data_IF_826405216038
#
_entry.id   IF_826405216038
#
_cell.length_a   1.000
_cell.length_b   1.000
_cell.length_c   1.000
_cell.angle_alpha   90.00
_cell.angle_beta   90.00
_cell.angle_gamma   90.00
#
_symmetry.space_group_name_H-M   'P 1'
#
loop_
_entity.id
_entity.type
_entity.pdbx_description
1 polymer ?
#
# COMPACT_ATOMS: atom_id res chain seq x y z
N UNK A 1 -1.73 18.16 8.07
CA UNK A 1 -3.18 17.94 9.02
C UNK A 1 -3.47 18.53 10.05
N UNK A 2 -2.62 19.84 10.28
CA UNK A 2 -3.17 21.26 11.09
C UNK A 2 -4.70 22.03 10.43
N UNK A 3 -4.51 21.94 9.18
CA UNK A 3 -5.50 22.64 8.31
C UNK A 3 -6.72 21.66 8.57
N UNK A 4 -6.29 20.09 8.11
CA UNK A 4 -7.53 19.14 7.63
C UNK A 4 -8.28 19.31 9.02
N UNK A 5 -8.10 18.88 10.19
CA UNK A 5 -8.67 18.23 11.14
C UNK A 5 -9.70 19.42 11.62
N UNK A 6 -9.38 20.62 11.70
CA UNK A 6 -10.30 22.04 11.85
C UNK A 6 -11.59 21.93 11.00
N UNK A 7 -10.84 21.83 9.47
CA UNK A 7 -11.88 22.14 8.80
C UNK A 7 -13.01 20.78 8.26
N UNK A 8 -12.30 19.75 8.61
CA UNK A 8 -13.64 18.60 8.75
C UNK A 8 -14.21 18.55 10.02
N UNK A 9 -13.88 19.36 11.25
CA UNK A 9 -14.83 19.64 12.12
C UNK A 9 -15.92 20.72 11.86
N UNK A 10 -15.61 21.31 11.11
CA UNK A 10 -16.77 22.29 10.37
C UNK A 10 -17.52 21.81 9.60
N UNK A 11 -17.11 20.70 8.77
CA UNK A 11 -18.01 20.24 7.80
C UNK A 11 -18.99 19.20 8.29
N UNK A 12 -18.16 18.41 9.11
CA UNK A 12 -19.13 17.06 9.85
C UNK A 12 -20.33 17.50 10.80
N UNK A 13 -21.27 16.92 10.19
CA UNK A 13 -22.81 17.15 11.45
C UNK A 13 -22.15 16.62 12.77
N UNK A 14 -22.94 17.15 13.73
CA UNK A 14 -22.60 16.49 15.25
C UNK A 14 -23.05 15.14 15.11
N UNK A 15 -22.04 14.05 15.70
CA UNK A 15 -22.22 12.52 15.41
C UNK A 15 -21.49 12.19 14.54
N UNK A 16 -21.41 13.18 13.52
CA UNK A 16 -21.10 12.15 12.06
C UNK A 16 -19.72 11.52 12.43
N UNK A 17 -18.76 10.55 11.39
CA UNK A 17 -17.91 9.93 11.05
C UNK A 17 -16.89 10.34 10.32
N UNK A 18 -15.43 10.53 10.44
CA UNK A 18 -14.34 10.31 9.75
C UNK A 18 -14.02 9.12 9.58
N UNK A 19 -13.33 8.86 8.25
CA UNK A 19 -12.94 7.78 7.99
C UNK A 19 -11.97 8.03 6.65
N UNK A 20 -10.73 7.24 7.43
CA UNK A 20 -9.62 8.04 6.76
C UNK A 20 -8.61 6.28 6.13
N UNK A 21 -8.61 5.94 5.43
CA UNK A 21 -8.23 4.47 4.84
C UNK A 21 -7.20 4.53 4.00
N UNK A 22 -6.50 3.49 4.14
CA UNK A 22 -5.12 3.25 2.55
C UNK A 22 -4.32 1.93 2.70
N UNK A 23 -3.91 1.76 1.58
CA UNK A 23 -2.85 0.36 1.96
C UNK A 23 -1.17 0.70 1.86
N UNK A 24 -0.98 -0.08 1.91
CA UNK A 24 0.80 -0.69 1.91
C UNK A 24 1.08 -1.50 1.44
N UNK A 25 2.42 -1.92 1.31
CA UNK A 25 2.96 -2.69 1.08
C UNK A 25 2.07 -4.36 0.19
N UNK A 26 2.74 -4.66 -0.88
CA UNK A 26 2.24 -5.75 -1.45
C UNK A 26 2.58 -6.91 -0.52
N UNK A 27 1.99 -7.98 -0.37
CA UNK A 27 2.28 -9.04 0.40
C UNK A 27 1.68 -10.33 -0.71
N UNK A 28 2.64 -11.37 -1.00
CA UNK A 28 2.73 -12.23 -1.70
C UNK A 28 1.50 -13.61 -0.79
N UNK A 29 0.73 -14.20 -1.25
CA UNK A 29 0.13 -14.69 -0.53
C UNK A 29 0.84 -16.45 -0.62
N UNK A 30 0.79 -16.97 0.41
CA UNK A 30 1.97 -18.22 0.93
C UNK A 30 1.68 -19.23 0.38
N UNK A 31 0.30 -19.34 -0.47
CA UNK A 31 0.38 -20.66 -1.50
C UNK A 31 1.28 -20.60 -2.95
N UNK A 32 1.55 -19.08 -3.54
CA UNK A 32 2.11 -18.99 -4.45
C UNK A 32 3.66 -20.21 -4.43
N UNK A 33 3.67 -20.77 -5.46
CA UNK A 33 5.33 -21.18 -5.63
C UNK A 33 5.77 -20.15 -5.06
N UNK A 34 6.73 -20.37 -4.84
CA UNK A 34 8.48 -19.62 -4.24
C UNK A 34 8.02 -18.29 -3.58
N UNK A 35 6.90 -18.44 -2.92
CA UNK A 35 6.59 -17.10 -2.39
C UNK A 35 7.21 -15.88 -1.31
N UNK A 36 8.41 -16.79 -0.83
CA UNK A 36 9.41 -15.63 -0.18
C UNK A 36 10.49 -15.45 -1.03
N UNK A 37 10.66 -15.99 -1.97
CA UNK A 37 11.70 -15.50 -3.38
C UNK A 37 10.83 -14.47 -3.75
N UNK A 38 9.66 -14.41 -4.20
CA UNK A 38 9.35 -13.20 -5.31
C UNK A 38 8.55 -12.49 -4.16
N UNK A 39 8.28 -12.70 -2.63
CA UNK A 39 8.65 -11.47 -1.97
C UNK A 39 9.69 -10.84 -1.79
N UNK A 40 10.86 -11.06 -1.86
CA UNK A 40 11.72 -11.00 -1.38
C UNK A 40 12.44 -9.85 -2.77
N UNK A 41 11.70 -9.98 -4.23
CA UNK A 41 12.15 -9.21 -4.78
C UNK A 41 11.14 -7.97 -5.05
N UNK A 42 9.56 -7.94 -4.56
CA UNK A 42 9.38 -6.99 -4.23
C UNK A 42 9.38 -5.94 -3.33
N UNK A 43 10.30 -6.84 -2.44
CA UNK A 43 10.48 -5.93 -0.99
C UNK A 43 12.62 -5.35 -1.71
N UNK A 44 13.37 -5.72 -2.90
CA UNK A 44 14.25 -5.38 -3.66
C UNK A 44 13.43 -3.74 -3.91
N UNK A 45 12.41 -4.16 -4.62
CA UNK A 45 11.66 -2.87 -5.27
C UNK A 45 11.35 -1.44 -4.76
N UNK A 46 10.96 -2.37 -3.19
CA UNK A 46 10.47 -1.00 -3.05
C UNK A 46 11.65 -0.32 -2.29
N UNK A 47 12.82 -1.12 -2.11
CA UNK A 47 14.42 -0.66 -1.38
C UNK A 47 14.75 0.59 -2.41
N UNK A 48 14.69 -0.25 -3.58
CA UNK A 48 15.29 1.01 -4.41
C UNK A 48 14.73 1.80 -4.87
N UNK A 49 13.28 2.34 -4.63
CA UNK A 49 12.10 3.16 -4.41
C UNK A 49 12.20 4.11 -3.76
N UNK A 50 13.09 3.48 -2.45
CA UNK A 50 13.12 4.27 -0.87
C UNK A 50 13.27 5.65 -1.08
N UNK A 51 14.44 6.30 -2.31
CA UNK A 51 15.00 7.76 -1.93
C UNK A 51 14.19 8.28 -2.99
N UNK A 52 12.84 7.73 -3.65
CA UNK A 52 11.48 8.05 -4.12
C UNK A 52 10.62 8.48 -3.84
N UNK A 53 10.66 8.32 -2.03
CA UNK A 53 9.65 8.29 -1.64
C UNK A 53 9.59 9.67 -0.72
N UNK A 54 8.97 10.02 -0.51
CA UNK A 54 8.09 11.32 0.01
C UNK A 54 7.40 11.41 1.16
N UNK A 55 7.69 12.22 2.46
CA UNK A 55 6.26 12.17 3.82
C UNK A 55 5.07 11.43 2.80
N UNK A 56 4.38 11.69 2.60
CA UNK A 56 3.18 11.00 2.14
C UNK A 56 3.22 9.58 1.75
N UNK A 57 4.04 9.09 0.80
CA UNK A 57 4.11 7.68 0.55
C UNK A 57 4.67 6.96 1.48
N UNK A 58 5.22 7.63 2.69
CA UNK A 58 5.58 6.56 3.78
C UNK A 58 4.58 6.59 4.56
N UNK A 59 3.73 7.71 4.83
CA UNK A 59 2.38 7.74 6.14
C UNK A 59 2.05 6.71 5.49
N UNK A 60 1.64 6.58 3.97
CA UNK A 60 0.56 5.27 3.72
C UNK A 60 1.18 4.03 4.11
N UNK A 61 3.10 3.92 3.43
CA UNK A 61 2.92 2.24 3.53
C UNK A 61 3.10 2.08 4.94
N UNK A 62 3.22 2.83 5.86
CA UNK A 62 3.08 2.44 7.09
C UNK A 62 2.04 2.65 7.67
N UNK A 63 0.89 2.16 6.83
CA UNK A 63 -0.76 2.71 7.20
C UNK A 63 -1.06 3.59 8.56
N UNK A 64 -0.62 4.84 7.91
CA UNK A 64 -0.71 5.87 8.70
C UNK A 64 -0.40 6.08 10.65
N UNK A 65 0.49 4.76 10.80
CA UNK A 65 1.13 4.59 12.16
C UNK A 65 1.54 6.20 13.16
N UNK A 66 1.82 7.15 12.08
CA UNK A 66 2.52 8.54 12.28
C UNK A 66 1.34 9.25 11.84
N UNK A 67 0.31 9.05 11.16
CA UNK A 67 -0.77 10.31 10.79
C UNK A 67 -1.10 11.00 12.25
N UNK A 68 -0.88 11.69 12.05
CA UNK A 68 -1.37 13.13 13.02
C UNK A 68 -2.73 13.44 13.29
N UNK A 69 -2.93 13.06 14.36
CA UNK A 69 -4.83 12.66 14.69
C UNK A 69 -5.10 14.08 15.59
N UNK A 70 -6.19 14.73 15.60
CA UNK A 70 -6.57 15.59 15.98
C UNK A 70 -6.30 16.20 17.66
N UNK A 71 -6.28 15.63 18.40
CA UNK A 71 -5.43 15.35 20.01
C UNK A 71 -3.69 15.24 20.02
N UNK A 72 -3.26 14.86 18.71
CA UNK A 72 -1.70 15.10 18.85
C UNK A 72 -1.35 16.50 18.05
N UNK A 73 -2.09 17.29 17.18
CA UNK A 73 -1.62 18.70 16.73
C UNK A 73 -1.38 19.59 18.00
N UNK A 74 -0.30 20.23 17.23
CA UNK A 74 0.15 21.54 18.44
C UNK A 74 -1.01 22.27 18.89
N UNK A 75 -2.02 22.70 17.96
CA UNK A 75 -3.63 23.43 18.78
C UNK A 75 -4.37 21.75 18.33
N UNK A 76 -5.06 21.22 19.52
CA UNK A 76 -6.08 19.94 19.40
C UNK A 76 -6.66 20.32 18.97
N UNK A 77 -7.77 19.73 17.87
CA UNK A 77 -9.26 20.23 17.69
C UNK A 77 -9.79 18.86 18.66
N UNK A 78 -10.93 20.10 19.81
CA UNK A 78 -11.26 18.80 20.44
C UNK A 78 -13.09 18.66 20.21
N UNK A 79 -13.69 18.73 19.16
CA UNK A 79 -14.66 18.56 18.17
C UNK A 79 -14.92 16.93 17.92
N UNK A 80 -13.66 16.20 18.16
CA UNK A 80 -13.32 14.64 17.76
C UNK A 80 -13.36 13.85 18.93
N UNK A 81 -14.43 12.67 19.06
CA UNK A 81 -14.28 11.84 20.12
C UNK A 81 -12.92 11.19 20.56
N UNK A 82 -12.13 11.26 21.04
CA UNK A 82 -10.76 10.38 21.22
C UNK A 82 -11.49 8.73 21.15
N UNK A 83 -12.53 9.02 22.16
CA UNK A 83 -12.79 7.46 23.15
C UNK A 83 -13.69 6.61 22.00
N UNK A 84 -14.17 7.44 20.61
CA UNK A 84 -14.62 6.97 19.72
C UNK A 84 -13.87 6.40 18.33
N UNK A 85 -12.58 6.86 19.05
CA UNK A 85 -11.38 6.03 17.82
C UNK A 85 -10.98 4.63 17.47
N UNK A 86 -11.34 4.01 16.44
CA UNK A 86 -11.02 2.88 16.10
C UNK A 86 -9.97 2.95 14.87
N UNK A 87 -9.16 1.83 15.10
CA UNK A 87 -7.88 1.53 13.74
C UNK A 87 -8.27 0.31 13.41
N UNK A 88 -8.22 0.00 12.45
CA UNK A 88 -8.69 -1.36 11.85
C UNK A 88 -7.19 -1.73 10.95
N UNK A 89 -7.01 -2.83 11.65
CA UNK A 89 -5.35 -3.25 10.51
C UNK A 89 -5.95 -4.42 9.56
N UNK A 90 -5.17 -4.52 8.36
CA UNK A 90 -4.96 -5.83 8.16
C UNK A 90 -4.02 -6.04 6.99
N UNK A 91 -4.04 -7.26 7.02
CA UNK A 91 -2.44 -8.14 6.16
C UNK A 91 -0.82 -7.63 7.41
N UNK A 92 -1.14 -7.68 8.49
CA UNK A 92 0.11 -7.32 9.68
C UNK A 92 -0.12 -8.96 10.08
N UNK A 93 1.51 -8.67 10.12
CA UNK A 93 2.37 -10.22 10.91
C UNK A 93 2.38 -11.35 10.32
N UNK A 94 2.08 -11.28 8.64
CA UNK A 94 2.24 -12.00 7.49
C UNK A 94 1.22 -13.13 7.53
N UNK A 95 -0.24 -12.81 8.44
CA UNK A 95 -1.36 -13.13 8.43
C UNK A 95 -1.65 -13.07 7.12
N UNK A 96 -1.94 -14.21 6.09
CA UNK A 96 -2.84 -13.58 5.03
C UNK A 96 -4.39 -13.34 5.53
N UNK A 97 -4.87 -12.41 4.71
CA UNK A 97 -6.02 -12.05 5.15
C UNK A 97 -7.22 -12.45 5.57
N UNK A 98 -7.76 -12.69 6.18
CA UNK A 98 -9.24 -13.55 6.39
C UNK A 98 -10.08 -13.13 4.84
N UNK A 99 -10.24 -14.44 4.19
CA UNK A 99 -11.12 -14.16 2.82
C UNK A 99 -12.49 -13.83 2.75
N UNK A 100 -12.65 -13.13 3.95
CA UNK A 100 -14.28 -12.25 3.91
C UNK A 100 -14.06 -10.52 4.45
N UNK A 101 -12.49 -9.85 4.32
CA UNK A 101 -11.94 -8.92 4.65
C UNK A 101 -11.80 -8.13 3.44
N UNK A 102 -11.41 -6.86 3.90
CA UNK A 102 -11.45 -5.65 2.72
C UNK A 102 -11.04 -5.73 1.45
N UNK A 103 -9.48 -6.77 1.46
CA UNK A 103 -8.88 -7.05 0.27
C UNK A 103 -8.94 -8.26 -0.02
N UNK A 104 -10.30 -9.39 0.29
CA UNK A 104 -10.05 -10.33 -0.16
C UNK A 104 -10.55 -10.25 -1.54
N UNK A 105 -11.15 -9.68 -2.10
CA UNK A 105 -11.52 -10.07 -3.07
C UNK A 105 -10.96 -9.47 -4.53
N UNK A 106 -9.67 -9.03 -4.09
CA UNK A 106 -8.44 -9.15 -4.94
C UNK A 106 -7.71 -10.54 -5.54
N UNK A 107 -8.35 -9.94 -6.99
CA UNK A 107 -8.21 -11.43 -8.44
C UNK A 107 -6.67 -11.31 -8.79
N UNK A 108 -6.39 -12.81 -8.19
CA UNK A 108 -4.78 -12.88 -9.02
C UNK A 108 -4.53 -11.73 -10.25
N UNK A 109 -3.50 -11.01 -10.01
CA UNK A 109 -3.25 -10.40 -11.36
C UNK A 109 -1.87 -11.13 -11.84
N UNK A 110 -2.40 -11.42 -13.60
CA UNK A 110 -1.14 -11.64 -13.87
C UNK A 110 -0.03 -10.36 -14.06
N UNK A 111 1.15 -10.45 -14.65
CA UNK A 111 2.24 -10.05 -14.24
C UNK A 111 2.21 -8.74 -15.42
N UNK A 112 1.36 -8.79 -16.28
CA UNK A 112 0.92 -6.93 -16.96
C UNK A 112 0.29 -6.28 -16.47
N UNK A 113 -0.83 -6.92 -15.63
CA UNK A 113 -1.69 -6.25 -14.73
C UNK A 113 -0.80 -5.50 -13.58
N UNK A 114 0.17 -6.49 -13.34
CA UNK A 114 1.44 -6.35 -12.06
C UNK A 114 2.23 -5.22 -12.09
N UNK A 115 2.63 -4.58 -13.75
CA UNK A 115 3.51 -3.90 -14.19
C UNK A 115 3.08 -2.67 -14.40
N UNK A 116 1.68 -2.77 -14.99
CA UNK A 116 0.73 -1.44 -15.08
C UNK A 116 0.34 -0.57 -13.94
N UNK A 117 0.12 -1.43 -12.65
CA UNK A 117 -0.13 -0.73 -11.30
C UNK A 117 0.75 -0.19 -10.65
N UNK A 118 2.10 -1.49 -10.84
CA UNK A 118 3.24 -0.28 -10.33
C UNK A 118 3.86 0.77 -11.00
N UNK A 119 3.49 1.17 -12.19
CA UNK A 119 3.74 1.41 -12.82
C UNK A 119 3.21 2.97 -12.54
N UNK A 120 1.86 3.07 -11.86
CA UNK A 120 1.49 4.33 -11.53
C UNK A 120 1.34 4.82 -10.29
N UNK A 121 2.81 4.17 -9.38
CA UNK A 121 3.22 4.50 -8.10
C UNK A 121 4.33 5.86 -8.25
N UNK A 122 3.67 7.02 -7.72
CA UNK A 122 4.72 8.35 -7.15
C UNK A 122 6.17 7.83 -7.35
N UNK A 123 6.56 7.21 -6.38
CA UNK A 123 7.74 7.11 -6.75
C UNK A 123 8.72 6.22 -8.02
N UNK A 124 8.27 5.37 -8.33
CA UNK A 124 8.59 4.77 -9.43
C UNK A 124 8.13 5.99 -10.90
N UNK A 125 7.52 6.82 -10.63
CA UNK A 125 7.49 7.95 -11.57
C UNK A 125 8.09 8.79 -11.43
N UNK A 126 8.91 9.09 -10.18
CA UNK A 126 10.18 10.06 -10.03
C UNK A 126 11.65 9.09 -9.97
N UNK A 127 11.51 7.85 -9.63
CA UNK A 127 12.53 6.81 -10.33
C UNK A 127 12.98 6.85 -12.33
N UNK A 128 11.68 6.75 -12.54
CA UNK A 128 11.90 7.45 -13.78
C UNK A 128 12.40 8.70 -14.74
N UNK A 129 12.01 9.67 -14.20
CA UNK A 129 12.61 10.81 -13.84
C UNK A 129 13.78 11.39 -14.08
N UNK A 130 14.55 9.95 -13.05
CA UNK A 130 15.84 10.39 -12.92
C UNK A 130 16.95 9.20 -13.46
N UNK A 131 16.19 8.44 -14.51
CA UNK A 131 16.77 6.95 -14.97
C UNK A 131 16.13 7.45 -16.58
N UNK A 132 15.85 8.29 -17.22
CA UNK A 132 15.37 8.79 -18.54
C UNK A 132 16.05 7.16 -19.50
N UNK A 133 16.89 7.19 -19.69
CA UNK A 133 17.59 6.13 -20.46
C UNK A 133 16.76 4.43 -20.34
N UNK A 134 16.82 4.09 -19.15
CA UNK A 134 16.30 2.66 -18.31
C UNK A 134 14.52 3.19 -19.09
N UNK A 135 14.28 3.81 -18.96
CA UNK A 135 12.42 3.76 -19.28
C UNK A 135 12.00 3.00 -20.64
N UNK A 136 11.06 2.68 -20.75
CA UNK A 136 10.64 1.80 -21.69
C UNK A 136 11.92 0.84 -22.14
N UNK A 137 12.61 0.27 -21.28
CA UNK A 137 14.07 -0.98 -21.50
C UNK A 137 13.72 -1.92 -20.47
N UNK A 138 14.36 -2.99 -20.46
CA UNK A 138 14.74 -4.08 -19.68
C UNK A 138 15.41 -3.26 -18.37
N UNK A 139 15.87 -2.61 -18.16
CA UNK A 139 16.45 -1.71 -17.54
C UNK A 139 15.46 -0.83 -16.42
N UNK A 140 14.08 -0.82 -16.18
CA UNK A 140 12.88 0.10 -15.84
C UNK A 140 12.88 -1.13 -14.95
N UNK A 141 12.73 0.02 -13.41
CA UNK A 141 13.30 -0.67 -12.01
C UNK A 141 11.91 -2.08 -11.84
N UNK A 142 10.86 -1.52 -12.91
CA UNK A 142 9.87 -2.48 -12.68
C UNK A 142 10.03 -3.91 -13.60
N UNK A 143 9.72 -3.52 -14.77
CA UNK A 143 10.43 -4.41 -15.32
C UNK A 143 11.23 -5.87 -15.04
N UNK A 144 12.74 -4.85 -14.37
CA UNK A 144 13.42 -6.01 -13.70
C UNK A 144 12.87 -6.82 -12.38
N UNK A 145 11.94 -6.06 -11.67
CA UNK A 145 11.58 -6.93 -10.75
C UNK A 145 10.28 -7.72 -11.49
N UNK A 146 9.72 -7.27 -12.34
CA UNK A 146 8.89 -8.04 -12.96
C UNK A 146 9.59 -9.64 -13.86
N UNK A 147 10.88 -9.85 -14.13
CA UNK A 147 11.27 -10.23 -14.75
C UNK A 147 12.08 -11.67 -14.00
N UNK A 148 12.41 -10.76 -12.45
CA UNK A 148 13.10 -11.50 -11.46
C UNK A 148 11.33 -12.63 -10.92
N UNK A 149 9.75 -11.91 -11.06
CA UNK A 149 9.06 -12.97 -10.70
C UNK A 149 8.91 -13.88 -11.57
N UNK A 150 8.60 -13.45 -12.71
CA UNK A 150 8.47 -14.65 -14.12
C UNK A 150 9.48 -15.80 -14.12
N UNK A 151 10.93 -15.60 -14.01
CA UNK A 151 12.07 -16.11 -13.57
C UNK A 151 11.54 -17.14 -12.36
N UNK A 152 11.43 -16.90 -11.42
CA UNK A 152 10.78 -17.71 -10.14
C UNK A 152 9.79 -18.24 -10.23
N UNK A 153 8.93 -17.94 -10.71
CA UNK A 153 7.32 -18.52 -11.34
C UNK A 153 7.62 -19.81 -12.29
N UNK A 154 8.75 -20.11 -13.73
CA UNK A 154 8.95 -20.69 -14.44
C UNK A 154 9.98 -21.58 -13.74
N UNK A 155 11.22 -20.92 -11.93
CA UNK A 155 11.33 -22.41 -11.76
C UNK A 155 10.80 -23.14 -11.44
N UNK A 156 9.57 -22.68 -10.83
CA UNK A 156 8.47 -23.63 -9.97
C UNK A 156 7.88 -24.27 -10.73
N UNK A 157 7.75 -24.41 -11.91
CA UNK A 157 7.26 -25.31 -13.26
C UNK A 157 5.46 -24.37 -13.65
N UNK A 158 5.40 -23.20 -13.36
CA UNK A 158 4.58 -22.40 -14.30
C UNK A 158 5.11 -22.20 -15.59
N UNK A 159 3.80 -22.74 -16.23
CA UNK A 159 4.07 -22.67 -17.64
C UNK A 159 4.21 -21.22 -18.35
N UNK A 160 4.85 -21.23 -19.27
CA UNK A 160 5.20 -19.87 -20.13
C UNK A 160 3.37 -19.29 -20.03
N UNK A 161 3.17 -18.18 -19.75
CA UNK A 161 2.07 -17.38 -20.21
C UNK A 161 0.77 -17.98 -19.28
N UNK A 162 0.91 -18.75 -18.17
CA UNK A 162 0.09 -18.69 -16.99
C UNK A 162 0.39 -18.46 -15.84
N UNK A 163 1.54 -17.43 -15.97
CA UNK A 163 2.01 -16.38 -14.95
C UNK A 163 0.84 -15.70 -13.91
N UNK A 164 0.55 -15.37 -13.02
CA UNK A 164 -0.19 -15.15 -11.77
C UNK A 164 0.34 -14.89 -10.78
N UNK A 165 -0.08 -13.97 -10.00
CA UNK A 165 0.30 -13.56 -8.40
C UNK A 165 -0.86 -13.12 -7.94
N UNK A 166 -0.56 -14.28 -6.35
CA UNK A 166 -1.62 -13.93 -5.78
C UNK A 166 -0.97 -13.45 -4.67
N UNK A 167 -1.81 -12.47 -3.82
CA UNK A 167 -1.62 -11.28 -2.68
C UNK A 167 -2.70 -10.51 -2.84
N UNK A 168 -1.73 -9.89 -1.65
CA UNK A 168 -3.16 -8.33 -1.34
C UNK A 168 -2.41 -7.15 -1.04
N UNK A 169 -2.40 -6.57 -0.30
CA UNK A 169 -2.08 -5.34 0.22
C UNK A 169 -1.90 -5.23 1.48
N UNK A 170 -1.11 -4.59 2.29
CA UNK A 170 -1.38 -4.27 3.90
C UNK A 170 -2.42 -3.21 3.82
N UNK A 171 -3.66 -3.42 4.57
CA UNK A 171 -4.36 -2.30 5.17
C UNK A 171 -4.81 -1.66 6.05
N UNK A 172 -5.07 -0.58 6.40
CA UNK A 172 -5.71 0.17 7.71
C UNK A 172 -6.92 1.08 7.11
N UNK A 173 -7.79 0.74 8.38
CA UNK A 173 -8.61 2.41 8.28
C UNK A 173 -9.28 2.43 9.82
N UNK A 174 -8.71 4.39 9.56
CA UNK A 174 -9.05 4.78 10.92
C UNK A 174 -10.28 5.59 10.96
N UNK A 175 -10.88 5.71 12.00
CA UNK A 175 -12.34 5.98 11.94
C UNK A 175 -12.83 6.96 13.20
N UNK A 176 -12.97 7.99 13.42
CA UNK A 176 -13.39 8.59 14.83
C UNK A 176 -14.83 9.19 14.20
N UNK A 177 -15.40 9.62 15.74
CA UNK A 177 -16.32 10.32 15.38
C UNK A 177 -16.07 12.09 16.20
N UNK A 178 -16.72 13.18 15.07
CA UNK A 178 -17.44 14.29 15.73
C UNK A 178 -18.13 14.68 17.12
N UNK A 179 -18.19 14.80 18.01
CA UNK A 179 -18.92 15.09 19.46
C UNK A 179 -20.37 15.82 19.15
N UNK A 180 -21.55 15.08 19.50
CA UNK A 180 -22.58 15.40 19.40
C UNK A 180 -22.90 16.61 19.98
#
# INVERSE_FOLDING_TARGET
>A
MSAFWPRAAQLLKPGGSMALWTSGSMRVHPSMPNHAAIQAAIDKLEKVLEDYMVLGNRLTHDLYVDLPLPWTLETPVPEFDKTTFLRKEWGRDGAPEPGDQFYAGQQSADLDMLEMVLGTTSPVTRWREAHPDAVGTERDVVRIMRREIERLLHEAGVEKGREVLKGGVAGVLLMVKKKA
#
